data_IF_652928222888
#
_entry.id   IF_652928222888
#
_cell.length_a   1.000
_cell.length_b   1.000
_cell.length_c   1.000
_cell.angle_alpha   90.00
_cell.angle_beta   90.00
_cell.angle_gamma   90.00
#
_symmetry.space_group_name_H-M   'P 1'
#
loop_
_entity.id
_entity.type
_entity.pdbx_description
1 polymer ?
#
# COMPACT_ATOMS: atom_id res chain seq x y z
N UNK A 1 -14.74 -0.13 -13.50
CA UNK A 1 -13.19 0.62 -13.93
C UNK A 1 -13.11 1.57 -12.49
N UNK A 2 -12.25 1.64 -11.42
CA UNK A 2 -12.13 2.00 -10.82
C UNK A 2 -11.74 3.53 -10.88
N UNK A 3 -12.74 4.61 -10.69
CA UNK A 3 -12.44 5.98 -10.48
C UNK A 3 -11.67 6.63 -10.04
N UNK A 4 -10.55 6.07 -9.95
CA UNK A 4 -9.10 6.62 -8.88
C UNK A 4 -8.34 7.31 -10.26
N UNK A 5 -7.50 8.38 -9.91
CA UNK A 5 -6.47 8.81 -10.79
C UNK A 5 -5.37 8.20 -10.44
N UNK A 6 -5.01 8.27 -11.99
CA UNK A 6 -3.86 7.44 -11.92
C UNK A 6 -2.20 8.17 -12.07
N UNK A 7 -2.51 9.39 -11.47
CA UNK A 7 -0.93 10.63 -10.94
C UNK A 7 -1.28 10.09 -9.44
N UNK A 8 0.02 9.79 -9.60
CA UNK A 8 0.11 10.18 -7.78
C UNK A 8 -0.19 11.21 -7.09
N UNK A 9 0.31 12.62 -7.23
CA UNK A 9 -0.02 14.10 -6.91
C UNK A 9 -1.91 13.84 -6.99
N UNK A 10 -2.19 13.55 -8.01
CA UNK A 10 -4.01 13.48 -8.31
C UNK A 10 -4.11 12.80 -6.99
N UNK A 11 -3.64 11.68 -6.96
CA UNK A 11 -3.85 9.86 -5.93
C UNK A 11 -4.20 10.66 -4.37
N UNK A 12 -3.37 11.49 -4.06
CA UNK A 12 -2.58 12.21 -3.22
C UNK A 12 -3.58 13.11 -2.71
N UNK A 13 -4.36 13.88 -3.00
CA UNK A 13 -5.24 14.62 -3.28
C UNK A 13 -7.36 13.86 -3.55
N UNK A 14 -6.67 12.69 -3.84
CA UNK A 14 -7.86 11.92 -3.88
C UNK A 14 -8.28 11.53 -2.55
N UNK A 15 -7.29 10.88 -2.26
CA UNK A 15 -7.02 10.14 -0.85
C UNK A 15 -7.34 11.06 0.63
N UNK A 16 -6.66 12.43 0.41
CA UNK A 16 -6.64 13.48 1.32
C UNK A 16 -5.25 13.20 2.23
N UNK A 17 -4.12 12.87 1.44
CA UNK A 17 -2.68 12.52 1.50
C UNK A 17 -1.95 13.26 0.67
N UNK A 18 -2.22 14.83 0.63
CA UNK A 18 -1.33 15.56 -0.57
C UNK A 18 0.69 14.97 -0.66
N UNK A 19 0.97 15.21 0.49
CA UNK A 19 2.24 14.35 0.67
C UNK A 19 2.38 13.07 0.32
N UNK A 20 1.56 12.11 -0.13
CA UNK A 20 1.88 11.10 -0.85
C UNK A 20 3.30 11.09 -1.97
N UNK A 21 2.64 11.82 -2.87
CA UNK A 21 4.03 11.80 -4.05
C UNK A 21 5.32 12.15 -2.99
N UNK A 22 5.46 12.82 -1.81
CA UNK A 22 7.38 13.07 -1.73
C UNK A 22 7.35 11.82 -0.56
N UNK A 23 6.75 10.99 -0.10
CA UNK A 23 6.82 9.86 0.86
C UNK A 23 7.14 8.93 -0.13
N UNK A 24 6.53 8.39 -1.50
CA UNK A 24 7.05 7.76 -2.19
C UNK A 24 8.09 7.76 -3.05
N UNK A 25 8.48 9.11 -3.13
CA UNK A 25 9.43 9.59 -3.61
C UNK A 25 11.09 9.19 -2.59
N UNK A 26 10.63 9.38 -1.41
CA UNK A 26 11.64 9.17 -0.07
C UNK A 26 11.64 7.40 0.14
N UNK A 27 10.78 6.54 -0.29
CA UNK A 27 10.43 5.16 -0.15
C UNK A 27 10.91 4.59 -1.14
N UNK A 28 11.39 4.78 -2.21
CA UNK A 28 11.87 4.93 -3.60
C UNK A 28 13.41 4.88 -3.43
N UNK A 29 13.71 6.10 -3.15
CA UNK A 29 15.47 6.73 -2.18
C UNK A 29 16.13 5.66 -1.92
N UNK A 30 15.24 5.44 -0.72
CA UNK A 30 16.15 4.28 0.48
C UNK A 30 15.77 2.62 -0.07
N UNK A 31 14.63 2.72 -0.83
CA UNK A 31 14.91 1.02 -1.56
C UNK A 31 16.06 0.79 -2.61
N UNK A 32 15.98 1.90 -3.32
CA UNK A 32 17.13 1.77 -4.14
C UNK A 32 17.87 2.22 -3.82
N UNK A 33 18.60 2.90 -2.73
CA UNK A 33 20.06 2.76 -2.59
C UNK A 33 20.44 3.61 -3.03
N UNK A 34 20.11 5.03 -3.57
CA UNK A 34 20.24 6.12 -4.29
C UNK A 34 21.01 6.67 -3.31
N UNK A 35 22.39 7.19 -3.70
CA UNK A 35 23.37 8.00 -2.92
C UNK A 35 23.23 9.38 -2.71
N UNK A 36 22.89 10.07 -1.38
CA UNK A 36 22.80 10.81 -0.83
C UNK A 36 22.85 12.09 -1.79
N UNK A 37 23.60 12.68 -2.58
CA UNK A 37 23.73 13.17 -3.33
C UNK A 37 22.61 13.19 -5.33
N UNK A 38 21.59 12.06 -5.24
CA UNK A 38 20.79 11.58 -6.17
C UNK A 38 19.64 12.44 -5.69
N UNK A 39 19.19 13.44 -6.83
CA UNK A 39 17.85 14.12 -6.24
C UNK A 39 16.54 12.56 -6.21
N UNK A 40 15.68 13.29 -5.45
CA UNK A 40 14.52 12.31 -5.05
C UNK A 40 13.72 11.75 -6.74
N UNK A 41 13.57 10.41 -7.06
CA UNK A 41 13.41 9.89 -7.74
C UNK A 41 11.38 10.21 -8.43
N UNK A 42 11.49 10.94 -10.07
CA UNK A 42 10.03 11.44 -9.68
C UNK A 42 9.22 10.60 -10.54
N UNK A 43 8.07 9.88 -10.38
CA UNK A 43 7.11 9.06 -10.37
C UNK A 43 6.28 9.76 -11.65
N UNK A 44 6.61 9.67 -12.67
CA UNK A 44 5.88 9.33 -13.65
C UNK A 44 4.57 8.14 -14.22
N UNK A 45 5.23 7.30 -13.88
CA UNK A 45 4.55 6.16 -14.16
C UNK A 45 3.16 6.11 -13.62
N UNK A 46 2.05 5.17 -14.20
CA UNK A 46 0.72 5.18 -13.77
C UNK A 46 0.26 4.25 -12.67
N UNK A 47 -0.22 4.81 -11.57
CA UNK A 47 -0.47 3.82 -10.45
C UNK A 47 -1.79 3.08 -10.57
N UNK A 48 -1.68 1.95 -10.16
CA UNK A 48 -3.15 0.98 -10.29
C UNK A 48 -3.37 0.91 -8.82
N UNK A 49 -4.56 1.24 -8.51
CA UNK A 49 -5.26 0.95 -7.12
C UNK A 49 -5.89 -0.23 -7.04
N UNK A 50 -5.95 -0.46 -6.10
CA UNK A 50 -6.05 -2.10 -5.69
C UNK A 50 -6.81 -2.35 -4.54
N UNK A 51 -8.46 -2.31 -3.80
CA UNK A 51 -8.95 -2.10 -2.63
C UNK A 51 -8.69 -4.00 -1.90
N UNK A 52 -7.97 -3.55 -1.23
CA UNK A 52 -7.92 -4.27 0.47
C UNK A 52 -8.59 -3.97 1.53
N UNK A 53 -8.99 -5.02 2.49
CA UNK A 53 -9.04 -4.84 3.99
C UNK A 53 -7.96 -5.77 4.56
N UNK A 54 -8.09 -5.80 5.86
CA UNK A 54 -7.13 -6.92 6.82
C UNK A 54 -8.08 -7.08 7.61
N UNK A 55 -8.27 -8.32 8.10
CA UNK A 55 -9.14 -9.22 9.07
C UNK A 55 -8.60 -9.42 9.99
N UNK A 56 -8.77 -9.05 11.40
CA UNK A 56 -7.72 -9.77 12.29
C UNK A 56 -8.62 -10.33 13.34
N UNK A 57 -8.93 -11.78 13.52
CA UNK A 57 -9.81 -12.58 14.34
C UNK A 57 -9.20 -13.76 15.04
N UNK A 58 -9.40 -13.87 16.46
CA UNK A 58 -9.25 -15.17 17.32
C UNK A 58 -9.38 -16.56 16.96
N UNK A 59 -8.89 -17.05 16.28
CA UNK A 59 -9.33 -18.64 16.12
C UNK A 59 -8.80 -19.86 16.67
N UNK A 60 -9.30 -20.21 17.91
CA UNK A 60 -8.41 -21.03 18.70
C UNK A 60 -8.48 -22.53 18.65
N UNK A 61 -9.98 -22.87 17.54
CA UNK A 61 -10.06 -24.23 17.55
C UNK A 61 -8.80 -24.57 16.06
N UNK A 62 -8.70 -23.25 15.20
CA UNK A 62 -7.68 -23.61 14.60
C UNK A 62 -6.20 -23.94 14.77
N UNK A 63 -6.36 -24.61 15.82
CA UNK A 63 -4.71 -24.60 15.96
C UNK A 63 -3.34 -24.99 15.19
N UNK A 64 -3.79 -25.65 13.44
CA UNK A 64 -2.89 -25.87 13.31
C UNK A 64 -2.80 -25.06 11.71
N UNK A 65 -3.43 -23.72 11.49
CA UNK A 65 -3.34 -22.89 10.92
C UNK A 65 -3.03 -21.62 11.89
N UNK A 66 -3.68 -21.21 12.88
CA UNK A 66 -3.57 -20.48 13.69
C UNK A 66 -2.00 -20.10 14.40
N UNK A 67 -1.21 -19.03 14.07
CA UNK A 67 0.24 -19.03 14.75
C UNK A 67 -0.13 -19.59 16.85
N UNK A 68 1.50 -18.92 17.05
CA UNK A 68 1.43 -19.17 18.67
C UNK A 68 0.01 -18.29 19.67
N UNK A 69 -1.18 -18.62 20.12
CA UNK A 69 -2.08 -17.75 20.86
C UNK A 69 -2.62 -17.56 19.75
N UNK A 70 -2.91 -18.74 18.64
CA UNK A 70 -4.59 -18.13 18.37
C UNK A 70 -5.20 -17.03 17.13
N UNK A 71 -4.26 -15.84 17.08
CA UNK A 71 -4.34 -14.83 16.69
C UNK A 71 -4.36 -15.08 14.78
N UNK A 72 -5.46 -14.61 14.24
CA UNK A 72 -5.25 -14.93 12.47
C UNK A 72 -5.57 -13.40 11.93
N UNK A 73 -4.75 -13.46 10.67
CA UNK A 73 -5.00 -12.21 9.98
C UNK A 73 -4.76 -12.76 8.53
N UNK A 74 -6.23 -12.28 8.33
CA UNK A 74 -6.69 -12.40 6.07
C UNK A 74 -6.62 -10.91 5.77
N UNK A 75 -5.95 -11.20 4.68
CA UNK A 75 -5.92 -10.00 3.71
C UNK A 75 -7.16 -10.37 2.82
N UNK A 76 -8.39 -9.74 2.95
CA UNK A 76 -9.69 -9.90 2.04
C UNK A 76 -8.66 -8.83 0.80
N UNK A 77 -8.98 -9.20 -0.71
CA UNK A 77 -8.95 -8.36 -1.67
C UNK A 77 -10.10 -7.92 -2.55
N UNK A 78 -11.24 -7.21 -2.57
CA UNK A 78 -11.66 -6.44 -3.02
C UNK A 78 -11.48 -6.37 -4.94
N UNK A 79 -12.43 -7.48 -5.60
CA UNK A 79 -12.42 -6.87 -6.94
C UNK A 79 -13.52 -5.92 -7.70
N UNK A 80 -13.44 -4.82 -7.34
CA UNK A 80 -14.49 -4.23 -8.13
C UNK A 80 -14.51 -4.09 -9.46
N UNK A 81 -15.80 -4.67 -9.70
CA UNK A 81 -16.63 -4.74 -11.37
C UNK A 81 -16.40 -3.84 -12.18
#
# INVERSE_FOLDING_TARGET
ESGYPRFIAELGEHVGHPTLEELTRQFLHEQLGLSEDLDLPHITSKINVYHSAIAVFFAPSDRDRAGIRGMQQERIRCTPS
#
